data_IF_086235104420
#
_entry.id   IF_086235104420
#
_cell.length_a   1.000
_cell.length_b   1.000
_cell.length_c   1.000
_cell.angle_alpha   90.00
_cell.angle_beta   90.00
_cell.angle_gamma   90.00
#
_symmetry.space_group_name_H-M   'P 1'
#
loop_
_entity.id
_entity.type
_entity.pdbx_description
1 polymer ?
#
# COMPACT_ATOMS: atom_id res chain seq x y z
N UNK A 1 -27.62 18.10 -79.96
CA UNK A 1 -28.09 16.51 -79.48
C UNK A 1 -26.79 15.73 -79.79
N UNK A 2 -26.32 15.96 -78.28
CA UNK A 2 -26.05 14.92 -77.04
C UNK A 2 -25.85 13.67 -77.32
N UNK A 3 -24.64 12.86 -76.85
CA UNK A 3 -24.16 13.41 -75.62
C UNK A 3 -23.05 12.40 -75.62
N UNK A 4 -21.77 13.03 -75.26
CA UNK A 4 -20.59 12.27 -74.72
C UNK A 4 -20.41 11.37 -73.92
N UNK A 5 -19.54 10.61 -73.96
CA UNK A 5 -19.63 9.03 -73.44
C UNK A 5 -18.47 9.50 -71.79
N UNK A 6 -19.18 10.30 -70.85
CA UNK A 6 -17.87 9.93 -69.37
C UNK A 6 -17.98 8.99 -68.63
N UNK A 7 -17.09 8.06 -68.50
CA UNK A 7 -16.65 7.71 -67.13
C UNK A 7 -17.19 6.69 -66.49
N UNK A 8 -16.81 6.37 -65.27
CA UNK A 8 -15.62 6.16 -64.84
C UNK A 8 -14.99 4.91 -64.54
N UNK A 9 -13.38 5.30 -64.28
CA UNK A 9 -12.42 4.45 -63.35
C UNK A 9 -12.49 3.70 -62.42
N UNK A 10 -11.89 2.40 -62.77
CA UNK A 10 -11.94 1.09 -61.84
C UNK A 10 -11.27 1.48 -60.63
N UNK A 11 -11.99 1.78 -60.01
CA UNK A 11 -10.73 1.93 -58.73
C UNK A 11 -11.00 0.50 -57.35
N UNK A 12 -9.86 -0.33 -57.77
CA UNK A 12 -9.46 -1.32 -57.32
C UNK A 12 -9.98 -1.04 -55.27
N UNK A 13 -11.36 -1.43 -55.20
CA UNK A 13 -11.55 -1.78 -53.29
C UNK A 13 -10.94 -3.34 -52.89
N UNK A 14 -9.63 -3.21 -51.93
CA UNK A 14 -9.43 -4.41 -51.39
C UNK A 14 -10.42 -5.02 -50.36
N UNK A 15 -10.79 -6.23 -50.61
CA UNK A 15 -11.09 -6.96 -49.71
C UNK A 15 -10.68 -7.48 -48.61
N UNK A 16 -10.75 -6.18 -47.80
CA UNK A 16 -10.47 -6.58 -46.25
C UNK A 16 -11.39 -7.76 -45.52
N UNK A 17 -11.39 -8.95 -45.68
CA UNK A 17 -11.99 -9.63 -44.89
C UNK A 17 -12.11 -9.22 -43.02
N UNK A 18 -13.52 -8.60 -43.12
CA UNK A 18 -13.66 -8.15 -41.77
C UNK A 18 -13.62 -9.66 -40.69
N UNK A 19 -12.60 -9.58 -40.43
CA UNK A 19 -12.73 -10.26 -38.78
C UNK A 19 -13.73 -10.18 -38.25
N UNK A 20 -14.24 -11.73 -38.24
CA UNK A 20 -16.02 -12.09 -37.54
C UNK A 20 -15.44 -12.10 -35.85
N UNK A 21 -15.84 -10.99 -35.13
CA UNK A 21 -15.38 -10.78 -33.65
C UNK A 21 -15.93 -11.96 -33.09
N UNK A 22 -15.01 -12.62 -32.02
CA UNK A 22 -15.30 -13.62 -31.57
C UNK A 22 -16.97 -13.46 -30.88
N UNK A 23 -17.50 -14.52 -31.11
CA UNK A 23 -18.82 -14.43 -30.70
C UNK A 23 -18.86 -14.77 -28.91
N UNK A 24 -19.99 -14.12 -28.94
CA UNK A 24 -19.95 -13.49 -27.22
C UNK A 24 -20.47 -14.79 -26.58
N UNK A 25 -20.33 -15.45 -25.62
CA UNK A 25 -21.45 -16.81 -24.91
C UNK A 25 -22.83 -16.20 -25.41
N UNK A 26 -23.56 -16.90 -26.70
CA UNK A 26 -25.04 -16.40 -26.54
C UNK A 26 -25.68 -17.35 -25.44
N UNK A 27 -25.81 -16.52 -24.48
CA UNK A 27 -26.69 -17.08 -23.05
C UNK A 27 -28.13 -17.69 -24.19
N UNK A 28 -28.61 -19.05 -24.53
CA UNK A 28 -29.47 -19.41 -24.85
C UNK A 28 -30.89 -17.80 -24.28
N UNK A 29 -31.83 -17.87 -25.73
CA UNK A 29 -32.81 -16.97 -25.24
C UNK A 29 -33.86 -17.67 -24.55
N UNK A 30 -34.23 -16.99 -23.45
CA UNK A 30 -35.60 -18.09 -23.20
C UNK A 30 -36.73 -18.08 -23.21
N UNK A 31 -36.50 -19.90 -23.62
CA UNK A 31 -38.52 -20.20 -24.29
C UNK A 31 -39.21 -20.11 -23.27
N UNK A 32 -40.50 -19.74 -23.23
CA UNK A 32 -41.13 -19.57 -22.75
C UNK A 32 -41.72 -21.04 -22.86
N UNK A 33 -41.90 -21.94 -21.50
CA UNK A 33 -42.31 -23.22 -21.55
C UNK A 33 -43.99 -23.16 -21.57
N UNK A 34 -45.00 -22.06 -21.28
CA UNK A 34 -46.06 -22.21 -21.73
C UNK A 34 -47.24 -21.55 -23.16
N UNK A 35 -45.76 -21.74 -23.45
CA UNK A 35 -46.25 -20.99 -25.12
C UNK A 35 -46.84 -22.09 -25.85
N UNK A 36 -48.38 -21.60 -26.70
CA UNK A 36 -49.24 -22.50 -27.26
C UNK A 36 -50.03 -23.34 -26.04
N UNK A 37 -50.02 -23.55 -24.97
CA UNK A 37 -50.79 -23.99 -23.68
C UNK A 37 -52.30 -23.63 -24.25
N UNK A 38 -53.39 -25.11 -24.63
CA UNK A 38 -54.15 -24.76 -24.90
C UNK A 38 -55.83 -24.41 -23.58
N UNK A 39 -55.01 -24.62 -22.57
CA UNK A 39 -56.20 -24.27 -21.62
C UNK A 39 -55.82 -22.63 -20.61
N UNK A 40 -54.34 -21.95 -21.57
CA UNK A 40 -54.39 -20.81 -20.94
C UNK A 40 -54.83 -20.04 -21.83
N UNK A 41 -55.31 -18.41 -21.64
CA UNK A 41 -55.02 -17.26 -22.58
C UNK A 41 -53.71 -16.61 -22.77
N UNK A 42 -53.65 -16.23 -24.14
CA UNK A 42 -52.37 -15.65 -24.24
C UNK A 42 -51.96 -14.62 -23.46
N UNK A 43 -52.07 -13.86 -22.57
CA UNK A 43 -51.58 -13.09 -21.72
C UNK A 43 -50.92 -14.01 -20.63
N UNK A 44 -51.82 -15.09 -20.11
CA UNK A 44 -51.62 -15.74 -18.88
C UNK A 44 -50.41 -16.57 -19.30
N UNK A 45 -50.37 -17.44 -20.37
CA UNK A 45 -48.87 -17.64 -20.91
C UNK A 45 -47.92 -16.79 -20.56
N UNK A 46 -48.20 -15.64 -21.87
CA UNK A 46 -46.65 -14.10 -21.13
C UNK A 46 -46.43 -13.73 -19.81
N UNK A 47 -47.54 -14.10 -19.03
CA UNK A 47 -47.22 -13.79 -17.46
C UNK A 47 -46.26 -14.87 -16.79
N UNK A 48 -47.06 -16.26 -17.14
CA UNK A 48 -46.42 -17.43 -16.50
C UNK A 48 -44.96 -17.76 -17.11
N UNK A 49 -44.48 -16.94 -18.21
CA UNK A 49 -43.37 -17.20 -19.08
C UNK A 49 -42.68 -16.34 -18.63
N UNK A 50 -42.37 -15.07 -18.47
CA UNK A 50 -41.76 -13.93 -17.50
C UNK A 50 -41.56 -14.49 -15.85
N UNK A 51 -42.45 -14.95 -15.33
CA UNK A 51 -42.18 -15.55 -13.89
C UNK A 51 -41.55 -17.02 -13.86
N UNK A 52 -41.42 -17.81 -14.72
CA UNK A 52 -40.67 -18.90 -15.04
C UNK A 52 -39.00 -18.49 -15.39
N UNK A 53 -39.12 -17.42 -16.16
CA UNK A 53 -37.87 -16.43 -16.31
C UNK A 53 -37.04 -16.01 -14.98
N UNK A 54 -37.60 -15.33 -14.43
CA UNK A 54 -37.52 -14.53 -13.01
C UNK A 54 -37.41 -15.33 -12.07
N UNK A 55 -37.89 -16.58 -11.64
CA UNK A 55 -38.17 -17.96 -10.66
C UNK A 55 -36.29 -18.33 -11.36
N UNK A 56 -36.04 -18.83 -12.83
CA UNK A 56 -34.90 -18.96 -12.78
C UNK A 56 -33.78 -18.09 -12.89
N UNK A 57 -34.15 -16.81 -12.95
CA UNK A 57 -32.68 -16.10 -12.80
C UNK A 57 -32.56 -15.45 -10.97
N UNK A 58 -33.77 -15.46 -10.40
CA UNK A 58 -33.29 -15.68 -9.04
C UNK A 58 -32.72 -16.92 -8.08
N UNK A 59 -32.72 -18.35 -8.93
CA UNK A 59 -32.27 -19.30 -8.91
C UNK A 59 -30.78 -19.35 -9.26
N UNK A 60 -30.52 -18.59 -10.16
CA UNK A 60 -28.97 -18.67 -10.35
C UNK A 60 -28.49 -17.65 -9.16
N UNK A 61 -28.77 -16.30 -9.13
CA UNK A 61 -28.41 -15.12 -8.28
C UNK A 61 -28.05 -15.78 -6.66
N UNK A 62 -29.34 -16.90 -6.05
CA UNK A 62 -28.93 -17.86 -5.07
C UNK A 62 -27.96 -18.72 -5.39
N UNK A 63 -27.52 -19.26 -5.84
CA UNK A 63 -26.54 -20.16 -6.84
C UNK A 63 -25.18 -19.41 -6.47
N UNK A 64 -25.37 -18.93 -6.64
CA UNK A 64 -23.94 -18.08 -6.84
C UNK A 64 -23.52 -17.27 -6.28
N UNK A 65 -24.64 -16.74 -5.27
CA UNK A 65 -24.80 -16.21 -4.00
C UNK A 65 -24.04 -17.06 -2.80
N UNK A 66 -24.47 -18.58 -3.13
CA UNK A 66 -23.89 -19.23 -2.48
C UNK A 66 -22.44 -20.13 -2.49
N UNK A 67 -22.27 -19.86 -3.50
CA UNK A 67 -20.94 -20.39 -4.48
C UNK A 67 -19.71 -18.84 -3.82
N UNK A 68 -20.68 -17.50 -3.32
CA UNK A 68 -19.53 -16.69 -3.50
C UNK A 68 -19.16 -16.22 -1.90
N UNK A 69 -20.32 -16.72 -1.35
CA UNK A 69 -20.39 -16.72 0.51
C UNK A 69 -19.85 -18.06 1.12
N UNK A 70 -19.51 -19.09 -0.13
CA UNK A 70 -18.60 -20.07 0.64
C UNK A 70 -17.81 -19.84 1.35
N UNK A 71 -17.50 -20.09 2.72
CA UNK A 71 -16.31 -19.62 3.30
C UNK A 71 -15.28 -20.33 3.30
N UNK A 72 -14.92 -21.32 2.47
CA UNK A 72 -13.74 -21.97 2.33
C UNK A 72 -12.60 -20.95 1.91
N UNK A 73 -12.67 -20.32 0.45
CA UNK A 73 -12.09 -19.44 0.16
C UNK A 73 -11.70 -17.93 1.04
N UNK A 74 -12.58 -17.43 1.89
CA UNK A 74 -11.94 -16.54 3.02
C UNK A 74 -11.51 -17.12 3.76
N UNK A 75 -11.86 -18.61 4.43
CA UNK A 75 -10.77 -18.80 5.60
C UNK A 75 -9.33 -19.37 5.11
N UNK A 76 -9.14 -19.44 4.00
CA UNK A 76 -7.84 -19.38 3.75
C UNK A 76 -7.41 -18.31 3.09
N UNK A 77 -7.59 -17.35 2.67
CA UNK A 77 -6.95 -15.34 2.80
C UNK A 77 -6.94 -15.18 4.32
N UNK A 78 -7.95 -15.64 4.98
CA UNK A 78 -7.58 -15.14 6.98
C UNK A 78 -6.58 -16.17 7.49
N UNK A 79 -6.75 -17.23 6.60
CA UNK A 79 -4.84 -17.97 7.28
C UNK A 79 -4.22 -17.86 6.85
N UNK A 80 -3.99 -17.03 5.43
CA UNK A 80 -2.63 -16.26 5.28
C UNK A 80 -2.64 -15.01 5.47
N UNK A 81 -3.30 -14.18 6.09
CA UNK A 81 -3.22 -13.04 6.83
C UNK A 81 -2.60 -12.94 8.09
N UNK A 82 -3.54 -14.37 8.84
CA UNK A 82 -3.05 -14.35 9.98
C UNK A 82 -1.45 -15.12 10.12
N UNK A 83 -1.05 -15.40 9.51
CA UNK A 83 0.08 -16.59 9.06
C UNK A 83 1.53 -14.84 8.78
N UNK A 84 0.52 -14.27 7.84
CA UNK A 84 2.08 -12.51 7.86
C UNK A 84 1.80 -12.25 9.37
N UNK A 85 0.68 -11.77 9.81
CA UNK A 85 0.43 -10.75 11.22
C UNK A 85 1.85 -11.45 12.26
N UNK A 86 1.91 -12.89 12.36
CA UNK A 86 2.25 -13.71 13.29
C UNK A 86 3.94 -12.85 12.89
N UNK A 87 3.87 -13.33 11.58
CA UNK A 87 6.05 -13.22 11.44
C UNK A 87 6.35 -11.85 11.35
N UNK A 88 5.22 -10.47 10.84
CA UNK A 88 5.30 -9.37 11.14
C UNK A 88 5.33 -8.94 12.63
N UNK A 89 4.70 -8.92 12.95
CA UNK A 89 4.59 -8.93 14.74
C UNK A 89 5.94 -9.12 15.45
N UNK A 90 6.17 -10.27 15.28
CA UNK A 90 7.76 -11.05 15.46
C UNK A 90 8.36 -10.24 15.02
N UNK A 91 8.98 -9.86 13.63
CA UNK A 91 9.99 -8.38 13.27
C UNK A 91 9.83 -7.53 13.88
N UNK A 92 8.65 -7.06 14.01
CA UNK A 92 8.24 -5.54 14.83
C UNK A 92 9.25 -5.68 16.19
N UNK A 93 8.92 -6.96 17.40
CA UNK A 93 8.83 -7.04 18.33
C UNK A 93 10.57 -7.07 18.55
N UNK A 94 10.74 -7.66 17.61
CA UNK A 94 12.25 -8.24 17.93
C UNK A 94 13.12 -6.48 17.69
N UNK A 95 12.58 -6.01 16.51
CA UNK A 95 13.25 -4.51 15.98
C UNK A 95 13.03 -3.16 17.11
N UNK A 96 11.55 -3.20 17.69
CA UNK A 96 11.09 -2.43 19.20
C UNK A 96 12.26 -3.11 20.26
N UNK A 97 12.46 -4.25 20.31
CA UNK A 97 13.44 -4.62 21.43
C UNK A 97 14.79 -3.98 21.27
N UNK A 98 15.31 -4.24 19.89
CA UNK A 98 16.70 -4.15 19.78
C UNK A 98 16.67 -2.63 19.58
N UNK A 99 15.54 -1.87 18.93
CA UNK A 99 16.47 -0.28 19.40
C UNK A 99 16.11 -0.03 21.02
N UNK A 100 15.30 -0.51 21.66
CA UNK A 100 15.29 0.16 23.28
C UNK A 100 16.46 -0.59 23.66
N UNK A 101 17.11 -1.57 23.46
CA UNK A 101 18.03 -1.99 23.95
C UNK A 101 19.41 -0.78 23.79
N UNK A 102 19.40 -0.86 22.58
CA UNK A 102 20.72 0.34 22.25
C UNK A 102 20.47 1.83 22.90
N UNK A 103 19.30 2.03 22.80
CA UNK A 103 18.61 3.61 23.12
C UNK A 103 19.17 3.33 24.36
N UNK A 104 18.77 2.27 25.47
CA UNK A 104 18.94 2.28 26.93
C UNK A 104 20.74 2.28 26.93
N UNK A 105 21.10 1.52 26.29
CA UNK A 105 22.70 1.15 26.64
C UNK A 105 23.53 2.48 26.12
N UNK A 106 22.85 3.52 25.41
CA UNK A 106 23.50 4.55 25.16
C UNK A 106 23.17 5.77 26.01
N UNK A 107 22.07 5.90 27.05
CA UNK A 107 21.77 6.67 27.80
C UNK A 107 22.46 6.22 29.25
N UNK A 108 22.40 5.11 29.54
CA UNK A 108 22.98 4.81 30.57
C UNK A 108 24.84 5.19 30.21
N UNK A 109 25.61 5.03 29.12
CA UNK A 109 26.67 5.54 28.85
C UNK A 109 26.79 6.94 29.34
N UNK A 110 25.64 7.63 28.71
CA UNK A 110 26.10 9.29 28.81
C UNK A 110 25.75 9.49 30.29
N UNK A 111 24.93 8.73 31.04
CA UNK A 111 24.82 9.28 32.32
C UNK A 111 26.29 8.52 33.32
N UNK A 112 26.33 7.27 32.85
CA UNK A 112 27.92 7.24 33.58
C UNK A 112 29.05 7.86 33.75
N UNK A 113 29.18 9.00 32.03
CA UNK A 113 30.03 9.94 32.03
C UNK A 113 29.89 11.24 32.69
N UNK A 114 28.74 11.43 32.86
CA UNK A 114 27.94 12.19 33.66
C UNK A 114 28.70 12.18 35.12
N UNK A 115 28.10 11.50 35.68
CA UNK A 115 28.41 10.29 37.20
C UNK A 115 29.96 10.83 37.18
N UNK A 116 31.16 10.25 36.40
CA UNK A 116 32.21 10.27 36.56
C UNK A 116 32.83 11.99 36.38
N UNK A 117 31.93 12.86 35.49
CA UNK A 117 32.21 14.32 35.55
C UNK A 117 31.57 14.75 36.88
N UNK A 118 31.07 14.64 37.46
CA UNK A 118 30.68 15.21 38.90
C UNK A 118 30.98 14.18 40.09
N UNK A 119 31.78 13.11 39.63
CA UNK A 119 32.46 12.92 41.15
C UNK A 119 33.99 13.14 40.89
N UNK A 120 34.56 13.50 39.86
CA UNK A 120 35.59 13.87 39.64
C UNK A 120 36.09 15.08 40.56
N UNK A 121 37.26 15.41 41.70
CA UNK A 121 37.16 16.48 42.72
C UNK A 121 37.36 17.38 41.62
N UNK A 122 36.27 18.63 41.93
CA UNK A 122 36.56 19.61 41.33
C UNK A 122 38.06 20.40 41.81
N UNK A 123 39.46 20.20 41.22
CA UNK A 123 40.16 21.04 41.02
C UNK A 123 39.96 22.42 40.87
N UNK A 124 39.68 23.35 41.87
CA UNK A 124 39.37 24.78 41.49
C UNK A 124 40.73 24.42 40.27
N UNK A 125 40.70 25.16 38.96
CA UNK A 125 41.69 26.17 38.44
C UNK A 125 41.77 27.63 39.51
N UNK A 126 42.54 27.29 40.82
CA UNK A 126 43.07 28.07 41.23
C UNK A 126 44.01 29.04 40.20
N UNK A 127 43.48 30.26 39.70
CA UNK A 127 43.88 31.16 38.89
C UNK A 127 45.16 31.32 38.93
N UNK A 128 46.10 30.80 39.19
CA UNK A 128 47.30 31.13 39.45
C UNK A 128 48.06 32.23 38.25
N UNK A 129 47.52 33.46 38.26
CA UNK A 129 48.14 34.03 36.62
C UNK A 129 47.31 35.39 37.26
N UNK A 130 47.74 35.84 38.56
CA UNK A 130 47.87 37.33 38.43
C UNK A 130 49.00 38.02 39.60
N UNK A 131 49.76 36.78 39.98
CA UNK A 131 50.84 37.76 41.18
C UNK A 131 52.50 37.45 40.32
N UNK A 132 52.73 37.08 39.01
CA UNK A 132 54.32 36.83 38.76
C UNK A 132 54.71 38.31 37.97
N UNK A 133 54.35 39.70 38.43
CA UNK A 133 54.74 40.25 37.23
C UNK A 133 55.13 41.52 38.13
N UNK A 134 55.22 41.70 39.89
CA UNK A 134 55.59 42.46 40.68
C UNK A 134 56.65 42.64 40.73
N UNK A 135 57.74 41.12 41.29
CA UNK A 135 58.77 40.91 41.71
C UNK A 135 59.90 41.48 40.84
N UNK A 136 59.82 41.28 39.59
CA UNK A 136 60.80 41.76 38.44
C UNK A 136 60.93 43.15 38.06
N UNK A 137 60.09 43.82 38.88
CA UNK A 137 60.51 44.97 38.98
C UNK A 137 61.55 45.72 39.94
N UNK A 138 61.02 45.22 41.08
CA UNK A 138 61.70 45.72 42.17
C UNK A 138 63.50 45.47 42.14
N UNK A 139 63.81 44.11 41.13
CA UNK A 139 65.13 43.99 41.63
C UNK A 139 65.84 44.41 40.44
N UNK A 140 65.41 45.74 39.29
CA UNK A 140 66.35 46.84 38.42
C UNK A 140 66.65 48.00 38.93
N UNK A 141 65.54 48.57 40.57
CA UNK A 141 66.37 49.89 40.67
C UNK A 141 67.35 50.19 41.68
N UNK A 142 67.54 48.48 42.61
CA UNK A 142 69.19 48.67 43.22
C UNK A 142 70.24 48.52 43.05
N UNK A 143 70.85 48.48 41.94
CA UNK A 143 72.06 48.48 41.80
C UNK A 143 72.42 49.73 41.24
N UNK A 144 72.52 51.29 41.60
CA UNK A 144 73.05 52.53 41.22
C UNK A 144 74.29 53.12 42.54
N UNK A 145 75.12 52.62 42.53
CA UNK A 145 76.29 53.40 42.96
C UNK A 145 77.31 52.61 43.78
N UNK A 146 78.77 52.83 42.82
CA UNK A 146 79.78 52.66 43.77
C UNK A 146 80.88 53.05 42.42
N UNK A 147 82.11 54.05 43.11
CA UNK A 147 83.20 54.57 42.73
C UNK A 147 83.01 55.50 41.30
#
# INVERSE_FOLDING_TARGET
MSTRSDAPTQDAEGTATAAVPPAEPVVPAFQNPYEGHRALSSSEQELLGEYARLAATVHRVAALSVQLSNSTHHANTLRDLRAIERKMGLVLTLFKASVWAIVMQQTDMEEAEMDEHVGAPFEPLMETSEEAWDDSQLQASGHGDEA
#
